data_IF_260772987299
#
_entry.id   IF_260772987299
#
_cell.length_a   1.000
_cell.length_b   1.000
_cell.length_c   1.000
_cell.angle_alpha   90.00
_cell.angle_beta   90.00
_cell.angle_gamma   90.00
#
_symmetry.space_group_name_H-M   'P 1'
#
loop_
_entity.id
_entity.type
_entity.pdbx_description
1 polymer ?
#
# COMPACT_ATOMS: atom_id res chain seq x y z
N UNK A 1 -19.86 -13.28 -7.38
CA UNK A 1 -18.97 -13.78 -6.24
C UNK A 1 -17.76 -12.73 -6.91
N UNK A 2 -16.98 -11.69 -6.87
CA UNK A 2 -16.21 -11.19 -7.13
C UNK A 2 -15.08 -11.78 -6.68
N UNK A 3 -13.70 -12.13 -7.51
CA UNK A 3 -12.72 -13.14 -6.70
C UNK A 3 -11.65 -12.26 -5.70
N UNK A 4 -12.28 -11.30 -5.01
CA UNK A 4 -11.73 -10.64 -3.75
C UNK A 4 -11.59 -10.98 -2.75
N UNK A 5 -11.73 -12.28 -2.28
CA UNK A 5 -12.30 -13.54 -1.21
C UNK A 5 -10.89 -13.52 -0.91
N UNK A 6 -10.42 -13.05 0.85
CA UNK A 6 -9.74 -13.98 0.95
C UNK A 6 -7.70 -12.96 0.95
N UNK A 7 -7.95 -12.61 -0.08
CA UNK A 7 -6.38 -11.59 -0.05
C UNK A 7 -6.37 -10.44 0.78
N UNK A 8 -7.10 -9.70 0.21
CA UNK A 8 -7.26 -8.24 1.22
C UNK A 8 -7.23 -8.58 2.83
N UNK A 9 -7.56 -9.48 3.37
CA UNK A 9 -8.03 -9.68 4.97
C UNK A 9 -6.64 -9.76 5.69
N UNK A 10 -7.01 -9.11 6.60
CA UNK A 10 -5.87 -9.02 7.80
C UNK A 10 -4.30 -8.93 8.00
N UNK A 11 -4.05 -7.88 7.89
CA UNK A 11 -2.26 -7.66 8.31
C UNK A 11 -2.32 -6.93 10.02
N UNK A 12 -2.31 -8.22 10.96
CA UNK A 12 -1.60 -7.58 12.39
C UNK A 12 -0.44 -6.56 12.26
N UNK A 13 -0.25 -5.52 12.47
CA UNK A 13 0.42 -4.64 12.56
C UNK A 13 0.52 -4.03 14.08
N UNK A 14 1.46 -5.36 15.23
CA UNK A 14 1.99 -4.85 16.00
C UNK A 14 2.57 -3.28 16.30
N UNK A 15 2.28 -2.24 17.05
CA UNK A 15 3.15 -1.17 17.35
C UNK A 15 4.34 -0.99 17.62
N UNK A 16 5.00 -2.70 18.07
CA UNK A 16 5.66 -2.37 18.66
C UNK A 16 7.28 -2.56 17.59
N UNK A 17 7.89 -1.31 17.38
CA UNK A 17 9.19 -1.32 16.90
C UNK A 17 10.20 -0.32 18.06
N UNK A 18 9.76 -1.07 18.84
CA UNK A 18 11.19 -0.36 20.14
C UNK A 18 11.51 -1.50 20.85
N UNK A 19 12.14 -2.02 20.79
CA UNK A 19 13.45 -2.72 21.58
C UNK A 19 14.79 -2.79 20.90
N UNK A 20 15.62 -2.16 21.42
CA UNK A 20 16.84 -1.90 21.59
C UNK A 20 17.70 -2.98 22.25
N UNK A 21 18.09 -4.25 21.81
CA UNK A 21 18.95 -5.01 23.22
C UNK A 21 20.34 -4.43 23.16
N UNK A 22 20.83 -3.39 23.75
CA UNK A 22 22.23 -2.88 24.11
C UNK A 22 22.57 -4.18 25.27
N UNK A 23 23.50 -4.49 24.99
CA UNK A 23 24.29 -5.38 25.85
C UNK A 23 24.10 -6.52 27.11
N UNK A 24 23.68 -7.91 27.01
CA UNK A 24 24.78 -8.83 28.24
C UNK A 24 25.16 -9.72 27.40
N UNK A 25 26.75 -9.39 27.30
CA UNK A 25 27.88 -10.49 26.84
C UNK A 25 27.36 -11.58 27.95
N UNK A 26 27.57 -12.68 28.19
CA UNK A 26 27.65 -13.32 29.29
C UNK A 26 27.22 -14.91 28.60
N UNK A 27 28.68 -15.67 28.39
CA UNK A 27 29.14 -17.40 28.25
C UNK A 27 27.95 -18.10 27.95
N UNK A 28 27.95 -18.69 26.86
CA UNK A 28 27.67 -20.32 26.65
C UNK A 28 28.52 -20.62 25.65
N UNK A 29 29.63 -21.84 25.75
CA UNK A 29 30.10 -22.44 24.71
C UNK A 29 28.66 -23.76 24.39
N UNK A 30 29.73 -23.70 23.53
CA UNK A 30 28.74 -25.25 22.39
C UNK A 30 27.96 -25.82 22.86
N UNK A 31 27.08 -26.31 21.79
CA UNK A 31 26.19 -27.24 20.71
C UNK A 31 25.70 -26.62 19.31
N UNK A 32 26.00 -26.89 18.44
CA UNK A 32 25.26 -27.16 17.22
C UNK A 32 24.58 -25.38 16.53
N UNK A 33 25.65 -25.31 15.45
CA UNK A 33 25.22 -24.47 14.37
C UNK A 33 24.09 -24.81 13.97
N UNK A 34 22.93 -24.82 14.12
CA UNK A 34 21.89 -24.74 13.09
C UNK A 34 21.95 -23.58 12.34
N UNK A 35 22.46 -23.55 11.47
CA UNK A 35 22.41 -22.49 10.13
C UNK A 35 20.89 -21.98 9.91
N UNK A 36 20.61 -20.48 10.48
CA UNK A 36 19.51 -20.00 10.86
C UNK A 36 19.42 -19.78 8.86
N UNK A 37 18.07 -20.05 8.39
CA UNK A 37 18.36 -20.25 7.43
C UNK A 37 18.38 -18.66 6.80
N UNK A 38 18.78 -18.31 5.42
CA UNK A 38 19.28 -17.48 5.18
C UNK A 38 18.67 -16.24 5.20
N UNK A 39 18.48 -15.11 5.90
CA UNK A 39 17.04 -14.15 6.40
C UNK A 39 17.17 -13.56 4.70
N UNK A 40 15.66 -13.55 4.23
CA UNK A 40 15.18 -13.19 3.10
C UNK A 40 15.65 -11.92 3.01
N UNK A 41 16.34 -11.48 2.06
CA UNK A 41 16.25 -10.00 1.40
C UNK A 41 15.15 -9.74 0.28
N UNK A 42 13.76 -8.56 0.44
CA UNK A 42 13.63 -7.72 0.10
C UNK A 42 13.55 -6.31 -0.10
N UNK A 43 12.79 -6.13 -1.12
CA UNK A 43 12.25 -4.84 -1.74
C UNK A 43 11.03 -4.60 -2.36
N UNK A 44 10.44 -3.42 -1.36
CA UNK A 44 9.61 -2.59 -1.46
C UNK A 44 9.83 -1.40 -2.50
N UNK A 45 8.50 -1.99 -3.41
CA UNK A 45 8.41 0.03 -3.99
C UNK A 45 7.28 0.57 -4.69
N UNK A 46 7.32 1.83 -3.75
CA UNK A 46 5.86 2.64 -3.36
C UNK A 46 6.19 3.63 -4.73
N UNK A 47 5.35 3.63 -5.92
CA UNK A 47 5.70 4.80 -6.70
C UNK A 47 4.08 4.97 -6.99
N UNK A 48 2.78 5.35 -6.35
CA UNK A 48 1.78 5.54 -6.46
C UNK A 48 1.80 7.07 -5.79
N UNK A 49 2.44 7.74 -5.46
CA UNK A 49 2.40 8.85 -5.06
C UNK A 49 3.24 10.09 -5.87
N UNK A 50 3.10 11.00 -5.06
CA UNK A 50 3.91 12.13 -5.91
C UNK A 50 5.46 11.60 -6.17
N UNK A 51 5.90 11.46 -5.03
CA UNK A 51 6.96 11.17 -4.41
C UNK A 51 7.23 9.62 -4.62
N UNK A 52 8.26 9.00 -5.12
CA UNK A 52 8.14 7.75 -5.57
C UNK A 52 9.19 7.04 -3.97
N UNK A 53 9.35 5.83 -3.41
CA UNK A 53 9.89 5.60 -2.62
C UNK A 53 10.43 4.35 -2.37
N UNK A 54 11.35 3.65 -1.77
CA UNK A 54 11.98 2.29 -1.92
C UNK A 54 12.10 1.95 -0.80
N UNK A 55 12.16 0.72 -0.23
CA UNK A 55 12.33 0.09 1.13
C UNK A 55 13.51 -1.31 0.87
N UNK A 56 14.15 -1.38 1.39
CA UNK A 56 15.13 -2.87 1.54
C UNK A 56 15.01 -3.29 2.71
N UNK A 57 14.66 -4.63 2.81
CA UNK A 57 14.66 -5.36 4.24
C UNK A 57 15.47 -6.30 4.12
N UNK A 58 15.60 -7.67 4.80
CA UNK A 58 16.29 -8.47 5.27
C UNK A 58 15.27 -9.19 6.57
N UNK A 59 14.63 -10.46 6.52
CA UNK A 59 14.20 -11.36 7.41
C UNK A 59 12.80 -10.07 7.81
N UNK A 60 12.67 -9.84 8.44
CA UNK A 60 12.21 -9.09 9.54
C UNK A 60 11.90 -7.58 9.64
N UNK A 61 13.62 -7.24 9.01
CA UNK A 61 14.23 -6.07 9.48
C UNK A 61 13.66 -5.17 8.27
N UNK A 62 13.47 -3.63 8.33
CA UNK A 62 13.69 -3.13 6.80
C UNK A 62 15.31 -2.19 7.35
N UNK A 63 15.83 -2.73 6.66
CA UNK A 63 17.24 -1.84 6.17
C UNK A 63 17.59 -0.41 5.91
N UNK A 64 17.15 -0.10 4.69
CA UNK A 64 17.05 0.88 4.20
C UNK A 64 15.56 1.83 3.32
N UNK A 65 15.33 2.77 3.76
CA UNK A 65 14.09 3.49 3.15
C UNK A 65 15.06 4.51 2.27
N UNK A 66 14.53 5.02 0.84
CA UNK A 66 14.90 6.00 0.77
C UNK A 66 13.61 6.35 -0.37
N UNK A 67 13.73 8.02 -0.78
CA UNK A 67 13.20 8.51 -1.78
C UNK A 67 13.62 8.58 -2.70
N UNK A 68 12.96 8.16 -3.62
CA UNK A 68 13.40 8.25 -5.57
C UNK A 68 13.61 9.76 -6.11
N UNK A 69 14.98 9.62 -6.60
CA UNK A 69 15.42 11.39 -7.16
C UNK A 69 14.70 11.44 -7.92
N UNK A 70 13.94 13.04 -7.62
CA UNK A 70 13.19 13.91 -8.71
C UNK A 70 13.51 13.92 -9.99
N UNK A 71 14.56 13.19 -10.82
CA UNK A 71 15.24 13.70 -11.68
C UNK A 71 14.19 14.56 -12.97
N UNK A 72 14.77 15.76 -13.24
CA UNK A 72 14.22 16.36 -14.68
C UNK A 72 13.33 16.12 -15.75
N UNK A 73 13.89 14.42 -16.12
CA UNK A 73 12.96 13.67 -16.33
C UNK A 73 12.21 12.81 -15.92
N UNK A 74 11.07 12.60 -15.79
CA UNK A 74 10.23 11.91 -15.25
C UNK A 74 10.17 10.32 -15.06
N UNK A 75 11.66 9.79 -15.50
CA UNK A 75 12.25 8.58 -15.23
C UNK A 75 12.65 8.60 -13.92
N UNK A 76 11.97 7.75 -12.83
CA UNK A 76 12.64 6.89 -11.69
C UNK A 76 13.79 6.94 -11.92
N UNK A 77 14.89 6.99 -11.04
CA UNK A 77 16.35 6.15 -10.99
C UNK A 77 16.39 5.47 -10.10
N UNK A 78 14.98 4.45 -10.13
CA UNK A 78 14.56 3.21 -9.30
C UNK A 78 15.60 2.37 -9.25
N UNK A 79 16.20 1.71 -10.27
CA UNK A 79 17.44 0.62 -10.38
C UNK A 79 18.90 1.46 -9.67
N UNK A 80 19.44 2.25 -10.22
CA UNK A 80 20.21 2.96 -9.36
C UNK A 80 19.97 3.40 -8.09
N UNK A 81 19.08 3.99 -7.67
CA UNK A 81 18.81 3.93 -5.94
C UNK A 81 18.87 2.19 -5.04
N UNK A 82 18.34 1.60 -5.79
CA UNK A 82 17.90 0.17 -5.14
C UNK A 82 19.95 -0.35 -5.66
N UNK A 83 20.29 -0.15 -6.75
CA UNK A 83 22.09 -0.51 -6.41
C UNK A 83 22.83 0.39 -6.02
N UNK A 84 22.85 1.59 -4.99
CA UNK A 84 23.09 2.38 -4.54
C UNK A 84 23.17 1.60 -3.46
N UNK A 85 21.70 1.44 -2.37
CA UNK A 85 21.60 0.48 -0.95
C UNK A 85 21.94 -0.79 -0.90
N UNK A 86 21.72 -1.49 -2.26
CA UNK A 86 22.40 -3.03 -2.37
C UNK A 86 24.03 -2.89 -1.97
N UNK A 87 24.49 -2.02 -2.79
CA UNK A 87 26.11 -1.58 -2.11
C UNK A 87 26.72 -1.42 -0.97
N UNK A 88 25.87 -0.21 -0.73
CA UNK A 88 26.15 0.14 1.20
C UNK A 88 25.72 -1.14 1.78
N UNK A 89 25.01 -1.73 1.41
CA UNK A 89 24.41 -2.83 2.18
C UNK A 89 25.39 -3.82 2.34
N UNK A 90 26.10 -4.08 1.19
CA UNK A 90 27.00 -5.37 0.95
C UNK A 90 25.96 -6.89 0.34
N UNK A 91 24.90 -6.24 0.36
CA UNK A 91 24.58 -6.91 -0.53
C UNK A 91 24.16 -7.79 -2.37
N UNK A 92 24.67 -8.93 -2.47
CA UNK A 92 24.63 -9.25 -3.58
C UNK A 92 23.03 -9.10 -4.32
N UNK A 93 23.07 -8.98 -5.67
CA UNK A 93 21.94 -8.90 -6.74
C UNK A 93 20.91 -9.78 -6.29
N UNK A 94 21.98 -11.12 -6.79
CA UNK A 94 21.34 -12.67 -6.82
C UNK A 94 20.75 -12.80 -5.46
N UNK A 95 20.92 -12.33 -4.13
CA UNK A 95 20.11 -12.42 -3.25
C UNK A 95 18.65 -11.82 -2.69
N UNK A 96 18.13 -10.94 -3.66
CA UNK A 96 17.04 -10.18 -3.98
C UNK A 96 15.69 -11.57 -4.09
N UNK A 97 15.28 -11.96 -3.49
CA UNK A 97 14.20 -13.04 -3.04
C UNK A 97 12.99 -12.63 -3.51
N UNK A 98 12.51 -11.32 -2.77
CA UNK A 98 11.24 -11.41 -2.86
C UNK A 98 10.86 -9.41 -3.63
N UNK A 99 9.60 -8.97 -4.13
CA UNK A 99 9.50 -7.48 -4.46
C UNK A 99 8.20 -7.56 -3.80
N UNK A 100 7.69 -6.29 -3.23
CA UNK A 100 6.92 -5.57 -3.00
C UNK A 100 6.01 -4.73 -3.80
N UNK A 101 5.53 -4.52 -4.00
CA UNK A 101 4.93 -3.46 -5.48
C UNK A 101 3.35 -2.76 -4.74
N UNK A 102 3.93 -1.72 -4.64
CA UNK A 102 1.94 -0.68 -4.71
C UNK A 102 1.54 -0.96 -6.14
N UNK A 103 0.36 -1.54 -6.57
CA UNK A 103 -0.49 -1.35 -7.32
C UNK A 103 -1.59 -0.61 -7.48
N UNK A 104 -1.41 0.48 -7.18
CA UNK A 104 -2.38 1.56 -7.16
C UNK A 104 -4.01 1.45 -5.94
N UNK A 105 -4.90 2.28 -6.64
CA UNK A 105 -5.18 3.56 -7.72
C UNK A 105 -3.79 4.53 -7.38
N UNK A 106 -3.52 4.94 -8.36
CA UNK A 106 -2.82 6.32 -8.28
C UNK A 106 -1.84 6.48 -9.37
N UNK A 107 -0.45 7.70 -9.36
CA UNK A 107 0.37 8.03 -10.67
C UNK A 107 0.41 6.56 -11.25
N UNK A 108 0.03 6.92 -12.81
CA UNK A 108 0.15 6.00 -13.69
C UNK A 108 1.41 5.61 -14.70
N UNK A 109 1.74 6.72 -14.65
CA UNK A 109 3.17 6.77 -14.79
C UNK A 109 4.31 6.00 -13.78
N UNK A 110 4.03 6.26 -12.49
CA UNK A 110 5.35 5.45 -11.16
C UNK A 110 4.67 4.13 -11.37
N UNK A 111 3.34 3.90 -11.30
CA UNK A 111 2.71 2.80 -11.40
C UNK A 111 3.44 1.82 -12.08
N UNK A 112 3.00 1.95 -13.74
CA UNK A 112 4.05 1.42 -14.37
C UNK A 112 5.14 1.03 -14.46
N UNK A 113 6.01 2.54 -14.09
CA UNK A 113 7.22 2.26 -13.92
C UNK A 113 8.19 1.11 -13.06
N UNK A 114 7.24 1.57 -11.98
CA UNK A 114 7.62 -0.36 -11.13
C UNK A 114 6.96 -1.07 -11.34
N UNK A 115 5.54 -1.87 -11.49
CA UNK A 115 5.36 -2.68 -12.17
C UNK A 115 5.99 -3.55 -13.00
N UNK A 116 6.95 -2.73 -14.23
CA UNK A 116 7.38 -3.22 -14.89
C UNK A 116 9.11 -3.73 -14.37
N UNK A 117 9.21 -2.49 -13.84
CA UNK A 117 10.35 -3.08 -12.91
C UNK A 117 10.39 -4.41 -12.46
N UNK A 118 9.88 -4.36 -11.07
CA UNK A 118 8.92 -5.73 -10.38
C UNK A 118 8.88 -7.01 -11.30
N UNK A 119 8.53 -6.65 -12.25
CA UNK A 119 8.52 -8.12 -13.49
C UNK A 119 9.44 -8.40 -14.08
N UNK A 120 10.34 -6.91 -14.28
CA UNK A 120 11.90 -7.61 -15.14
C UNK A 120 12.81 -7.78 -13.94
N UNK A 121 12.43 -7.83 -12.73
CA UNK A 121 13.50 -8.44 -12.04
C UNK A 121 13.11 -10.00 -10.84
N UNK A 122 11.62 -10.74 -11.72
CA UNK A 122 11.17 -11.52 -11.08
C UNK A 122 11.82 -12.49 -12.68
N UNK A 123 11.61 -12.13 -13.82
CA UNK A 123 12.25 -12.73 -14.89
C UNK A 123 13.63 -12.86 -14.57
N UNK A 124 14.30 -11.90 -14.39
CA UNK A 124 15.97 -12.17 -14.41
C UNK A 124 16.31 -12.94 -13.10
N UNK A 125 16.12 -12.74 -11.70
CA UNK A 125 16.20 -12.92 -10.70
C UNK A 125 15.75 -14.67 -10.07
N UNK A 126 14.34 -14.33 -10.61
CA UNK A 126 13.53 -15.23 -9.87
C UNK A 126 12.82 -15.34 -8.47
N UNK A 127 12.78 -13.83 -8.44
CA UNK A 127 12.68 -13.41 -7.68
C UNK A 127 10.39 -13.28 -7.15
N UNK A 128 10.02 -13.96 -6.53
CA UNK A 128 8.87 -13.92 -5.53
C UNK A 128 8.44 -12.22 -5.67
N UNK A 129 7.32 -11.94 -6.64
CA UNK A 129 6.34 -10.52 -6.80
C UNK A 129 5.04 -10.88 -5.77
N UNK A 130 4.91 -9.74 -4.88
CA UNK A 130 3.56 -9.46 -3.94
C UNK A 130 3.13 -7.84 -4.34
N UNK A 131 1.70 -8.22 -4.60
CA UNK A 131 1.05 -6.97 -4.60
C UNK A 131 0.55 -6.54 -3.73
N UNK A 132 0.52 -5.28 -3.49
CA UNK A 132 0.36 -4.33 -1.82
C UNK A 132 -0.32 -3.36 -2.60
N UNK A 133 -1.73 -3.67 -2.30
CA UNK A 133 -3.10 -2.63 -2.70
C UNK A 133 -2.38 -0.75 -2.31
N UNK A 134 -2.58 0.23 -2.61
CA UNK A 134 -2.15 1.24 -2.27
C UNK A 134 -3.09 1.90 -1.49
N UNK A 135 -3.99 1.62 -1.09
CA UNK A 135 -4.99 2.31 -0.49
C UNK A 135 -4.85 1.29 0.55
N UNK A 136 -4.32 0.38 1.28
CA UNK A 136 -4.15 -0.79 2.18
C UNK A 136 -2.82 0.28 2.38
N UNK A 137 -1.85 0.67 1.67
CA UNK A 137 -0.70 1.21 2.12
C UNK A 137 -1.24 2.66 2.94
N UNK A 138 -1.79 2.99 2.74
CA UNK A 138 -2.16 4.67 3.09
C UNK A 138 -3.70 3.99 4.69
N UNK A 139 -4.32 3.31 4.43
CA UNK A 139 -4.90 2.85 5.86
C UNK A 139 -3.95 2.46 6.85
N UNK A 140 -2.83 1.95 6.51
CA UNK A 140 -1.98 1.33 7.45
C UNK A 140 -1.42 2.41 8.48
N UNK A 141 -1.51 3.70 7.67
CA UNK A 141 -0.69 4.80 8.51
C UNK A 141 -1.96 5.34 9.85
N UNK A 142 -2.84 5.25 9.20
CA UNK A 142 -3.81 5.18 10.74
C UNK A 142 -4.36 4.24 11.10
N UNK A 143 -3.61 2.65 11.42
CA UNK A 143 -3.69 1.91 12.76
C UNK A 143 -3.51 2.59 13.85
N UNK A 144 -3.69 2.36 15.00
CA UNK A 144 -3.43 2.51 16.53
C UNK A 144 -4.02 1.79 17.00
N UNK A 145 -2.98 2.07 18.70
CA UNK A 145 -3.86 1.05 19.59
C UNK A 145 -5.27 1.42 20.50
N UNK A 146 -5.08 3.04 19.86
CA UNK A 146 -6.23 3.23 20.34
C UNK A 146 -8.20 2.83 19.80
N UNK A 147 -7.84 2.24 18.33
CA UNK A 147 -9.02 1.58 18.18
C UNK A 147 -9.32 -0.09 18.58
N UNK A 148 -10.49 -0.22 18.59
CA UNK A 148 -11.32 -1.42 18.81
C UNK A 148 -12.52 -2.22 18.34
N UNK A 149 -12.51 -3.06 18.41
CA UNK A 149 -13.38 -4.06 17.51
C UNK A 149 -14.75 -3.29 17.24
N UNK A 150 -14.76 -3.33 15.46
CA UNK A 150 -15.82 -2.65 14.81
C UNK A 150 -15.60 -1.01 14.49
N UNK A 151 -14.60 -0.90 15.08
CA UNK A 151 -13.76 0.33 14.46
C UNK A 151 -13.02 0.85 13.16
N UNK A 152 -13.91 1.59 11.77
CA UNK A 152 -13.20 1.81 10.90
C UNK A 152 -12.26 3.16 10.43
N UNK A 153 -11.17 2.79 9.45
CA UNK A 153 -10.43 3.69 9.26
C UNK A 153 -10.82 3.82 7.24
N UNK A 154 -10.84 4.83 7.02
CA UNK A 154 -11.24 5.05 5.68
C UNK A 154 -9.59 5.59 5.36
N UNK A 155 -9.27 4.86 4.08
CA UNK A 155 -8.12 5.42 3.25
C UNK A 155 -8.43 6.13 2.40
N UNK A 156 -7.96 7.35 1.74
CA UNK A 156 -8.33 8.51 0.85
C UNK A 156 -7.26 8.78 0.10
N UNK A 157 -7.84 8.81 -1.23
CA UNK A 157 -6.53 8.80 -2.34
C UNK A 157 -7.46 10.52 -3.27
N UNK A 158 -7.37 11.32 -3.06
CA UNK A 158 -7.76 12.67 -3.74
C UNK A 158 -7.60 12.85 -5.39
N UNK A 159 -8.37 13.12 -5.76
CA UNK A 159 -8.28 13.34 -7.31
C UNK A 159 -8.77 14.65 -7.67
N UNK A 160 -9.53 15.26 -7.45
CA UNK A 160 -10.20 16.27 -7.30
C UNK A 160 -11.32 16.40 -6.78
N UNK A 161 -11.75 18.08 -6.27
CA UNK A 161 -12.62 18.57 -5.36
C UNK A 161 -13.01 17.74 -4.48
N UNK A 162 -13.89 17.47 -4.01
CA UNK A 162 -14.86 16.22 -3.13
C UNK A 162 -15.09 15.04 -3.34
N UNK A 163 -14.21 14.21 -4.34
CA UNK A 163 -14.17 13.18 -4.65
C UNK A 163 -13.13 12.40 -4.33
N UNK A 164 -12.56 11.29 -3.46
CA UNK A 164 -11.79 10.57 -3.01
C UNK A 164 -11.88 9.53 -4.21
N UNK A 165 -10.57 8.38 -4.43
CA UNK A 165 -10.71 7.01 -3.91
C UNK A 165 -10.67 6.79 -2.74
N UNK A 166 -11.23 5.75 -2.47
CA UNK A 166 -11.51 5.64 -0.91
C UNK A 166 -11.45 3.98 -0.81
N UNK A 167 -11.10 3.68 0.53
CA UNK A 167 -11.41 1.94 1.15
C UNK A 167 -11.93 2.34 2.54
N UNK A 168 -12.46 1.54 2.98
CA UNK A 168 -12.94 1.44 4.03
C UNK A 168 -12.37 0.12 4.64
N UNK A 169 -12.11 0.36 5.93
CA UNK A 169 -11.76 -1.05 6.69
C UNK A 169 -12.28 -0.77 8.09
N UNK A 170 -12.42 -2.29 8.71
CA UNK A 170 -13.13 -2.68 9.94
C UNK A 170 -12.10 -3.16 10.77
N UNK A 171 -11.90 -2.87 12.31
CA UNK A 171 -11.24 -3.74 12.66
C UNK A 171 -11.80 -4.99 13.07
N UNK A 172 -11.25 -6.26 13.03
CA UNK A 172 -11.90 -7.30 14.22
C UNK A 172 -11.60 -7.84 15.60
N UNK A 173 -12.25 -8.82 16.47
CA UNK A 173 -11.91 -9.17 17.66
C UNK A 173 -10.50 -9.27 17.71
N UNK A 174 -10.07 -9.98 16.68
CA UNK A 174 -8.19 -9.75 16.61
C UNK A 174 -7.12 -9.10 16.56
N UNK A 175 -7.34 -7.42 16.39
CA UNK A 175 -6.93 -6.61 15.86
C UNK A 175 -6.88 -6.44 14.70
N UNK A 176 -7.16 -7.08 13.38
CA UNK A 176 -6.71 -7.04 12.36
C UNK A 176 -8.21 -6.07 11.25
N UNK A 177 -7.50 -4.97 10.58
CA UNK A 177 -8.12 -4.66 9.78
C UNK A 177 -9.22 -5.12 8.34
N UNK A 178 -9.86 -5.28 8.76
CA UNK A 178 -10.46 -6.24 7.31
C UNK A 178 -11.61 -5.08 6.12
N UNK A 179 -11.18 -5.50 5.30
CA UNK A 179 -11.65 -4.56 4.37
C UNK A 179 -13.45 -5.01 4.18
N UNK A 180 -13.99 -3.92 4.53
CA UNK A 180 -15.56 -3.73 4.52
C UNK A 180 -16.23 -3.17 3.13
N UNK A 181 -15.57 -2.92 2.12
CA UNK A 181 -16.04 -2.32 1.12
C UNK A 181 -14.92 -2.17 -0.58
N UNK A 182 -15.46 -2.39 -1.48
CA UNK A 182 -14.10 -2.35 -2.60
C UNK A 182 -13.57 -1.21 -2.46
N UNK A 183 -12.49 -0.91 -3.34
CA UNK A 183 -11.91 -0.04 -3.72
C UNK A 183 -12.61 1.06 -4.94
N UNK A 184 -13.57 2.59 -4.22
CA UNK A 184 -13.88 3.34 -5.56
C UNK A 184 -14.06 4.34 -5.11
N UNK A 185 -14.67 5.03 -6.20
CA UNK A 185 -14.21 6.76 -6.35
C UNK A 185 -15.88 6.42 -5.01
N UNK A 186 -15.46 7.90 -3.88
CA UNK A 186 -16.39 7.99 -3.17
C UNK A 186 -16.49 9.42 -2.99
N UNK A 187 -17.87 10.03 -3.50
CA UNK A 187 -18.26 11.81 -2.21
C UNK A 187 -17.56 11.95 -1.29
N UNK A 188 -17.49 12.89 -0.24
CA UNK A 188 -17.41 13.19 0.97
C UNK A 188 -18.92 12.50 1.98
N UNK A 189 -19.69 12.84 1.19
CA UNK A 189 -21.17 12.38 1.60
C UNK A 189 -21.34 10.95 1.64
N UNK A 190 -20.91 10.24 0.09
CA UNK A 190 -21.09 8.63 0.35
C UNK A 190 -20.00 7.86 1.31
N UNK A 191 -19.24 8.45 1.49
CA UNK A 191 -18.20 8.08 2.42
C UNK A 191 -18.83 7.78 3.50
N UNK A 192 -19.49 9.04 4.44
CA UNK A 192 -19.98 9.00 5.41
C UNK A 192 -21.03 7.95 5.77
N UNK A 193 -22.18 8.38 4.70
CA UNK A 193 -23.04 7.06 4.65
C UNK A 193 -22.83 5.50 4.35
N UNK A 194 -21.52 5.08 3.89
CA UNK A 194 -21.09 3.95 3.83
C UNK A 194 -20.24 3.94 5.25
N UNK A 195 -19.32 4.81 5.64
CA UNK A 195 -18.71 4.57 7.14
C UNK A 195 -19.19 4.08 8.23
N UNK A 196 -20.83 5.24 8.34
CA UNK A 196 -21.40 5.11 9.33
C UNK A 196 -20.66 5.57 10.69
N UNK A 197 -21.15 5.32 11.76
CA UNK A 197 -21.03 5.86 12.80
C UNK A 197 -19.92 5.39 13.70
N UNK A 198 -19.08 4.10 13.32
CA UNK A 198 -18.02 3.40 13.19
C UNK A 198 -16.39 4.43 12.85
N UNK A 199 -16.55 5.25 11.87
CA UNK A 199 -15.62 5.75 11.61
C UNK A 199 -15.03 6.43 12.55
N UNK A 200 -13.43 5.87 12.74
CA UNK A 200 -12.79 6.95 13.92
C UNK A 200 -11.52 7.25 13.07
N UNK A 201 -11.19 7.03 11.87
CA UNK A 201 -10.01 7.51 11.10
C UNK A 201 -10.23 8.03 9.98
N UNK A 202 -9.61 8.87 9.59
CA UNK A 202 -9.63 9.31 7.46
C UNK A 202 -8.20 9.38 7.52
N UNK A 203 -7.71 8.47 6.82
CA UNK A 203 -6.20 9.34 6.14
C UNK A 203 -6.02 9.41 4.70
N UNK A 204 -5.92 10.19 4.53
CA UNK A 204 -4.55 10.76 2.96
C UNK A 204 -4.16 11.69 2.85
N UNK A 205 -3.05 11.38 2.18
CA UNK A 205 -1.96 12.76 1.65
C UNK A 205 -2.75 14.30 1.85
N UNK A 206 -3.67 14.11 0.84
CA UNK A 206 -4.63 15.11 0.17
C UNK A 206 -6.16 14.85 0.22
N UNK A 207 -6.89 15.62 1.15
CA UNK A 207 -8.34 15.58 1.36
C UNK A 207 -9.05 16.84 1.28
N UNK A 208 -10.17 16.47 0.69
CA UNK A 208 -11.44 17.28 0.77
C UNK A 208 -11.59 18.28 1.71
N UNK A 209 -12.23 19.62 1.25
CA UNK A 209 -12.16 20.56 2.35
C UNK A 209 -13.32 19.76 3.38
N UNK A 210 -14.26 19.03 2.66
CA UNK A 210 -15.39 19.15 3.41
C UNK A 210 -15.17 18.08 4.38
N UNK A 211 -14.11 16.97 4.70
CA UNK A 211 -13.77 16.14 5.19
C UNK A 211 -13.07 16.27 6.04
N UNK A 212 -12.18 17.58 6.07
CA UNK A 212 -11.60 18.35 7.28
C UNK A 212 -11.35 19.54 7.82
N UNK A 213 -12.42 20.60 7.31
CA UNK A 213 -13.14 22.07 7.79
C UNK A 213 -13.51 21.64 8.94
N UNK A 214 -13.99 22.51 10.10
CA UNK A 214 -14.51 22.84 11.37
C UNK A 214 -15.63 22.42 11.29
N UNK A 215 -16.44 22.48 9.90
CA UNK A 215 -18.22 22.16 9.84
C UNK A 215 -18.54 21.39 9.46
N UNK A 216 -17.25 19.99 9.28
CA UNK A 216 -17.14 19.01 8.79
C UNK A 216 -17.97 18.02 9.21
N UNK A 217 -18.46 16.71 8.77
CA UNK A 217 -19.19 15.35 9.81
C UNK A 217 -18.20 14.60 10.51
N UNK A 218 -17.30 14.86 9.91
CA UNK A 218 -16.16 14.05 10.17
C UNK A 218 -15.78 14.87 11.74
N UNK A 219 -15.54 16.63 11.64
CA UNK A 219 -15.09 17.11 12.84
C UNK A 219 -16.17 16.86 14.22
N UNK A 220 -17.35 16.70 13.55
CA UNK A 220 -19.12 16.34 14.33
C UNK A 220 -18.95 15.30 15.08
N UNK A 221 -18.45 14.48 14.24
CA UNK A 221 -18.32 13.10 14.90
C UNK A 221 -16.99 12.77 15.52
N UNK A 222 -16.14 13.65 15.54
CA UNK A 222 -14.49 13.37 16.65
C UNK A 222 -13.70 11.96 15.50
N UNK A 223 -13.85 12.33 14.37
CA UNK A 223 -13.26 11.04 13.38
C UNK A 223 -11.80 12.34 13.65
N UNK A 224 -10.57 10.97 13.69
CA UNK A 224 -9.20 11.18 13.68
C UNK A 224 -9.09 11.73 12.38
N UNK A 225 -8.54 13.03 11.61
CA UNK A 225 -7.70 13.26 10.54
C UNK A 225 -6.39 12.86 10.01
N UNK A 226 -6.01 12.01 9.74
CA UNK A 226 -4.40 11.91 9.45
C UNK A 226 -4.29 12.55 8.11
N UNK A 227 -3.17 13.55 7.55
CA UNK A 227 -3.18 13.96 6.18
C UNK A 227 -1.97 14.81 6.08
N UNK A 228 -1.04 14.87 5.06
CA UNK A 228 -0.15 15.69 4.47
C UNK A 228 0.73 14.89 5.22
N UNK A 229 2.67 14.77 4.98
CA UNK A 229 2.97 13.92 4.84
C UNK A 229 3.00 12.74 5.82
N UNK A 230 2.17 12.98 6.91
CA UNK A 230 1.90 11.73 7.48
C UNK A 230 0.94 10.60 7.19
N UNK A 231 0.34 11.15 5.76
CA UNK A 231 -0.30 9.77 4.94
C UNK A 231 -0.15 9.81 3.71
N UNK A 232 1.22 10.32 3.84
CA UNK A 232 1.83 9.60 2.58
C UNK A 232 2.06 8.32 1.83
N UNK A 233 1.56 7.52 1.22
CA UNK A 233 2.08 6.15 0.20
C UNK A 233 3.60 5.92 0.58
N UNK A 234 3.88 5.05 1.19
CA UNK A 234 5.05 4.87 1.68
C UNK A 234 5.52 3.41 1.71
N UNK A 235 6.71 3.21 1.43
CA UNK A 235 7.70 1.90 1.79
C UNK A 235 7.96 1.13 2.31
N UNK A 236 8.13 1.93 3.82
CA UNK A 236 8.19 1.31 4.61
C UNK A 236 6.44 0.30 4.98
N UNK A 237 5.18 1.23 5.01
CA UNK A 237 3.95 0.32 5.10
C UNK A 237 4.15 -0.43 3.59
N UNK A 238 4.70 -0.65 2.49
CA UNK A 238 4.68 -1.44 1.28
C UNK A 238 4.98 -2.51 1.91
N UNK A 239 6.41 -2.31 2.33
CA UNK A 239 7.21 -3.77 3.04
C UNK A 239 6.42 -4.03 4.17
N UNK A 240 5.96 -3.62 5.30
CA UNK A 240 5.28 -4.03 5.85
C UNK A 240 4.15 -5.03 5.96
N UNK A 241 3.18 -4.96 4.66
CA UNK A 241 2.30 -5.24 4.21
C UNK A 241 2.34 -6.56 3.21
N UNK A 242 3.88 -6.32 2.26
CA UNK A 242 4.09 -7.42 1.44
C UNK A 242 4.83 -8.01 2.35
N UNK A 243 5.62 -8.13 3.32
CA UNK A 243 6.16 -8.92 4.03
C UNK A 243 5.01 -10.19 4.78
N UNK A 244 4.18 -9.56 5.55
CA UNK A 244 3.02 -10.16 6.01
C UNK A 244 2.39 -11.19 5.59
N UNK A 245 1.97 -10.17 4.03
CA UNK A 245 1.37 -10.98 2.33
C UNK A 245 2.39 -12.29 1.84
N UNK A 246 3.78 -11.88 2.13
CA UNK A 246 4.91 -12.98 1.82
C UNK A 246 4.76 -14.07 2.87
N UNK A 247 4.79 -13.67 3.98
CA UNK A 247 4.77 -14.98 5.07
C UNK A 247 3.35 -15.86 5.14
N UNK A 248 2.19 -15.56 4.25
CA UNK A 248 1.31 -15.80 4.21
C UNK A 248 1.35 -16.82 2.73
N UNK A 249 2.32 -16.91 2.35
CA UNK A 249 2.21 -17.69 1.08
C UNK A 249 1.50 -16.75 -0.34
N UNK A 250 0.98 -15.55 0.19
CA UNK A 250 0.59 -14.84 -1.33
C UNK A 250 1.33 -14.33 -2.03
N UNK A 251 1.79 -14.47 -3.50
CA UNK A 251 2.66 -14.73 -4.76
C UNK A 251 1.61 -14.32 -5.86
N UNK A 252 2.29 -13.24 -6.45
CA UNK A 252 1.66 -12.75 -7.93
C UNK A 252 2.55 -13.31 -8.89
N UNK A 253 2.24 -14.28 -10.15
CA UNK A 253 3.01 -14.20 -11.27
C UNK A 253 3.17 -13.29 -12.01
N UNK A 254 4.57 -13.28 -12.53
CA UNK A 254 4.97 -11.51 -13.05
C UNK A 254 4.23 -10.86 -14.71
N UNK A 255 3.38 -12.30 -15.15
CA UNK A 255 2.38 -12.07 -16.09
C UNK A 255 1.09 -11.74 -15.39
N UNK A 256 0.46 -12.07 -14.25
CA UNK A 256 -0.53 -11.80 -14.14
C UNK A 256 -0.83 -10.30 -13.09
N UNK A 257 0.59 -10.04 -12.43
CA UNK A 257 0.73 -8.47 -11.91
C UNK A 257 0.28 -7.13 -12.62
N UNK A 258 -0.25 -6.56 -12.57
CA UNK A 258 -1.39 -5.28 -13.14
C UNK A 258 -1.46 -4.12 -12.61
N UNK A 259 -1.51 -3.22 -13.10
CA UNK A 259 -2.08 -1.86 -12.10
C UNK A 259 -3.63 -1.70 -12.15
N UNK A 260 -3.80 -1.19 -10.77
CA UNK A 260 -5.40 -1.14 -10.70
C UNK A 260 -5.84 0.01 -10.87
N UNK A 261 -6.16 0.38 -12.48
CA UNK A 261 -7.00 1.43 -12.80
C UNK A 261 -8.82 1.97 -12.55
N UNK A 262 -8.71 2.27 -11.54
CA UNK A 262 -10.36 1.92 -10.64
C UNK A 262 -11.23 3.65 -11.85
N UNK A 263 -10.19 4.44 -12.23
CA UNK A 263 -11.05 5.28 -12.93
C UNK A 263 -11.44 4.70 -14.56
N UNK A 264 -12.44 5.29 -15.10
CA UNK A 264 -13.03 4.92 -16.53
C UNK A 264 -11.65 5.53 -17.33
N UNK A 265 -10.96 5.66 -18.33
CA UNK A 265 -10.44 6.38 -18.77
C UNK A 265 -11.17 7.68 -19.33
N UNK A 266 -10.86 8.72 -19.44
CA UNK A 266 -11.59 9.83 -19.86
C UNK A 266 -11.89 10.14 -21.64
N UNK A 267 -10.95 9.18 -22.16
CA UNK A 267 -11.63 9.32 -23.99
C UNK A 267 -12.86 8.49 -23.65
N UNK A 268 -13.29 7.53 -22.74
CA UNK A 268 -14.35 6.86 -22.94
C UNK A 268 -15.50 7.24 -22.14
N UNK A 269 -15.39 8.33 -20.69
CA UNK A 269 -16.23 9.26 -20.10
C UNK A 269 -16.62 9.83 -20.98
N UNK A 270 -16.03 11.21 -22.03
CA UNK A 270 -16.15 11.72 -23.42
C UNK A 270 -16.68 11.42 -24.37
N UNK A 271 -16.11 9.80 -24.83
CA UNK A 271 -17.15 9.27 -25.89
C UNK A 271 -18.51 8.97 -25.35
N UNK A 272 -18.81 8.75 -24.37
CA UNK A 272 -20.29 7.79 -23.75
C UNK A 272 -21.03 9.27 -23.17
N UNK A 273 -20.47 10.41 -23.36
CA UNK A 273 -21.35 11.63 -23.21
C UNK A 273 -22.05 12.29 -24.34
N UNK A 274 -20.59 12.22 -25.38
CA UNK A 274 -21.60 12.13 -26.57
C UNK A 274 -22.01 11.42 -27.29
N UNK A 275 -22.09 9.75 -26.80
CA UNK A 275 -22.23 8.55 -27.75
C UNK A 275 -23.85 7.81 -26.40
N UNK A 276 -24.81 8.85 -25.72
CA UNK A 276 -25.34 7.39 -25.17
C UNK A 276 -25.80 6.71 -25.39
N UNK A 277 -25.79 5.48 -24.69
CA UNK A 277 -26.55 4.15 -25.22
C UNK A 277 -27.53 3.95 -25.37
N UNK A 278 -27.96 3.52 -26.41
CA UNK A 278 -29.93 3.39 -26.45
C UNK A 278 -30.53 3.04 -25.40
N UNK A 279 -31.73 3.48 -24.68
CA UNK A 279 -32.30 2.97 -23.92
C UNK A 279 -32.54 1.88 -23.77
N UNK A 280 -31.67 0.92 -22.68
CA UNK A 280 -32.15 -0.65 -22.77
C UNK A 280 -31.09 -1.55 -22.77
N UNK A 281 -29.97 -1.13 -23.54
CA UNK A 281 -28.46 -2.01 -23.80
C UNK A 281 -27.52 -1.67 -22.56
N UNK A 282 -27.61 -2.97 -21.84
CA UNK A 282 -26.58 -2.94 -21.01
C UNK A 282 -25.49 -3.36 -21.47
N UNK A 283 -24.53 -2.52 -21.66
CA UNK A 283 -22.74 -3.28 -21.64
C UNK A 283 -22.34 -4.24 -20.79
N UNK A 284 -22.46 -5.65 -20.98
CA UNK A 284 -21.68 -6.13 -20.05
C UNK A 284 -20.18 -6.24 -20.53
N UNK A 285 -19.19 -6.30 -19.65
CA UNK A 285 -18.14 -5.89 -19.84
C UNK A 285 -17.94 -7.42 -19.92
N UNK A 286 -16.87 -7.71 -20.92
CA UNK A 286 -16.02 -9.47 -20.76
C UNK A 286 -14.50 -9.10 -20.54
#
# INVERSE_FOLDING_TARGET
MSDWDAALLGVRISSNMSENPSHNLTNCQSSGCESTPPSVVSLAIEASGRVGRIAIGRGDQILAVRDLPASRRHNLDLMQTVDEIFTEQGIAKSDLKEVYISTGPGSFTGLRIAITTAKMLAMVLGCKIIEVPTLQVVMNQGVSDDLSEGDCIAACLNLKRDTVYSGIWQQNAEGEMIAVSEPKLRSSDELRDEAGDQLRVVVGEVLPEALKNEDSWTRKQNVKIISGPAALADASHTWLIGRSLSKAGKYIEAKDLQAAYIREPEAVTLWNMNHPPAPGSSRTRK
#
